data_IF_993113126913
#
_entry.id   IF_993113126913
#
_cell.length_a   1.000
_cell.length_b   1.000
_cell.length_c   1.000
_cell.angle_alpha   90.00
_cell.angle_beta   90.00
_cell.angle_gamma   90.00
#
_symmetry.space_group_name_H-M   'P 1'
#
loop_
_entity.id
_entity.type
_entity.pdbx_description
1 polymer ?
#
# COMPACT_ATOMS: atom_id res chain seq x y z
N UNK A 1 -5.09 -16.01 13.42
CA UNK A 1 -4.01 -15.64 11.84
C UNK A 1 -2.82 -14.91 12.89
N UNK A 2 -1.68 -16.29 12.82
CA UNK A 2 -0.59 -15.71 13.39
C UNK A 2 0.31 -15.33 12.27
N UNK A 3 0.39 -13.37 12.79
CA UNK A 3 1.52 -12.83 11.84
C UNK A 3 3.30 -13.02 12.24
N UNK A 4 3.98 -13.21 11.33
CA UNK A 4 5.30 -13.75 11.85
C UNK A 4 6.01 -12.78 11.53
N UNK A 5 6.71 -12.44 12.72
CA UNK A 5 7.69 -11.18 13.32
C UNK A 5 8.52 -10.97 12.24
N UNK A 6 9.11 -9.71 11.62
CA UNK A 6 10.17 -9.40 10.70
C UNK A 6 9.79 -9.15 9.22
N UNK A 7 8.41 -9.45 8.72
CA UNK A 7 7.79 -9.31 7.21
C UNK A 7 7.76 -7.98 7.16
N UNK A 8 8.85 -6.71 6.76
CA UNK A 8 8.35 -5.72 6.34
C UNK A 8 7.87 -5.35 4.39
N UNK A 9 7.81 -6.14 4.27
CA UNK A 9 7.78 -6.55 2.71
C UNK A 9 6.15 -7.33 2.91
N UNK A 10 5.86 -7.39 3.73
CA UNK A 10 3.89 -7.90 4.03
C UNK A 10 3.12 -6.80 4.23
N UNK A 11 3.78 -5.15 4.73
CA UNK A 11 2.50 -4.82 5.40
C UNK A 11 2.01 -4.09 4.00
N UNK A 12 0.58 -4.31 4.21
CA UNK A 12 -0.90 -3.88 2.78
C UNK A 12 -0.77 -2.96 2.60
N UNK A 13 -0.70 -1.88 3.86
CA UNK A 13 -0.55 -0.29 3.62
C UNK A 13 0.89 0.19 3.09
N UNK A 14 2.12 -0.46 2.78
CA UNK A 14 3.16 0.00 2.20
C UNK A 14 2.53 0.03 0.39
N UNK A 15 1.46 -0.87 0.19
CA UNK A 15 1.39 -0.95 -1.01
C UNK A 15 0.53 0.32 -1.29
N UNK A 16 -0.41 0.73 -0.06
CA UNK A 16 -1.34 1.92 0.31
C UNK A 16 -0.75 3.26 -0.50
N UNK A 17 0.11 3.00 0.58
CA UNK A 17 1.30 4.11 0.78
C UNK A 17 2.10 5.00 -1.18
N UNK A 18 2.74 3.35 -1.51
CA UNK A 18 3.32 3.55 -2.97
C UNK A 18 2.09 3.75 -3.97
N UNK A 19 0.80 3.46 -3.68
CA UNK A 19 -0.30 4.02 -4.52
C UNK A 19 -0.63 5.29 -4.29
N UNK A 20 -0.31 6.12 -3.41
CA UNK A 20 -0.81 7.80 -3.02
C UNK A 20 0.28 8.21 -3.42
N UNK A 21 1.48 7.75 -2.75
CA UNK A 21 3.00 8.53 -3.82
C UNK A 21 2.96 8.32 -5.45
N UNK A 22 2.25 7.74 -5.86
CA UNK A 22 2.41 7.26 -7.53
C UNK A 22 1.32 8.57 -7.99
N UNK A 23 0.28 8.31 -7.29
CA UNK A 23 -0.81 9.47 -7.57
C UNK A 23 -0.25 11.00 -7.01
N UNK A 24 0.64 11.40 -6.25
CA UNK A 24 0.84 12.25 -5.99
C UNK A 24 1.75 13.06 -7.03
N UNK A 25 2.99 12.29 -7.45
CA UNK A 25 3.90 12.18 -8.40
C UNK A 25 3.22 12.59 -9.73
N UNK A 26 2.18 12.24 -10.33
CA UNK A 26 1.72 12.50 -11.49
C UNK A 26 0.17 13.61 -11.69
N UNK A 27 0.54 14.02 -10.33
CA UNK A 27 -0.06 15.34 -10.14
C UNK A 27 0.43 16.44 -10.98
N UNK A 28 -0.85 17.30 -11.62
CA UNK A 28 -0.26 18.56 -12.83
C UNK A 28 0.35 19.66 -11.43
N UNK A 29 -0.17 19.60 -10.25
CA UNK A 29 0.25 20.73 -9.91
C UNK A 29 0.90 20.14 -8.23
N UNK A 30 2.29 20.08 -7.64
CA UNK A 30 2.40 19.21 -6.43
C UNK A 30 2.02 20.24 -5.42
N UNK A 31 1.86 19.84 -4.11
CA UNK A 31 1.61 20.47 -2.96
C UNK A 31 3.19 21.34 -2.87
N UNK A 32 2.71 22.69 -2.22
CA UNK A 32 4.18 23.29 -1.59
C UNK A 32 4.11 23.54 -0.30
N UNK A 33 3.23 23.22 0.38
CA UNK A 33 2.83 23.39 1.60
C UNK A 33 2.61 21.81 2.18
N UNK A 34 3.20 21.52 3.53
CA UNK A 34 2.23 20.38 4.62
C UNK A 34 0.81 20.37 4.10
N UNK A 35 0.06 21.29 4.82
CA UNK A 35 -1.28 21.30 5.30
C UNK A 35 -1.85 20.90 3.69
N UNK A 36 -1.14 21.53 2.45
CA UNK A 36 -1.70 21.36 0.83
C UNK A 36 -1.49 19.41 0.83
N UNK A 37 0.01 18.91 1.30
CA UNK A 37 0.01 18.05 0.73
C UNK A 37 -0.55 16.43 1.63
N UNK A 38 -1.13 17.23 2.81
CA UNK A 38 -2.23 16.57 3.68
C UNK A 38 -3.58 16.51 3.37
N UNK A 39 -4.06 17.63 2.78
CA UNK A 39 -5.08 17.44 2.28
C UNK A 39 -5.37 17.22 1.07
N UNK A 40 -4.26 16.74 -0.52
CA UNK A 40 -4.51 16.31 -1.03
C UNK A 40 -4.15 14.66 -1.19
N UNK A 41 -3.24 14.71 0.13
CA UNK A 41 -3.53 12.88 0.63
C UNK A 41 -4.91 12.50 1.01
N UNK A 42 -5.40 13.08 1.74
CA UNK A 42 -7.32 12.80 1.90
C UNK A 42 -7.93 12.57 0.80
N UNK A 43 -7.65 12.94 -0.17
CA UNK A 43 -8.48 13.31 -1.81
C UNK A 43 -8.62 12.52 -2.08
N UNK A 44 -6.87 12.07 -2.33
CA UNK A 44 -6.31 10.46 -3.46
C UNK A 44 -7.20 9.73 -2.31
N UNK A 45 -6.52 9.34 -1.17
CA UNK A 45 -7.15 8.21 -0.29
C UNK A 45 -8.74 8.03 0.13
N UNK A 46 -9.49 9.04 -0.24
CA UNK A 46 -10.84 8.76 -0.22
C UNK A 46 -11.34 8.05 -1.70
N UNK A 47 -10.42 8.55 -2.99
CA UNK A 47 -10.95 8.53 -4.14
C UNK A 47 -10.30 6.60 -4.57
N UNK A 48 -9.42 6.11 -3.70
CA UNK A 48 -8.68 4.65 -3.68
C UNK A 48 -10.36 3.99 -3.68
N UNK A 49 -11.86 4.18 -2.46
CA UNK A 49 -12.72 3.51 -2.83
C UNK A 49 -12.65 2.54 -1.85
N UNK A 50 -13.90 2.19 -1.59
CA UNK A 50 -13.68 0.52 -1.12
C UNK A 50 -13.47 -0.80 -2.16
N UNK A 51 -13.29 -0.47 -3.45
CA UNK A 51 -13.04 -1.50 -4.11
C UNK A 51 -11.27 -1.80 -4.46
N UNK A 52 -11.02 -0.54 -4.25
CA UNK A 52 -8.77 -0.56 -4.08
C UNK A 52 -8.99 -1.51 -2.58
N UNK A 53 -9.29 -1.59 -1.28
CA UNK A 53 -9.42 -1.91 -0.09
C UNK A 53 -9.61 -3.49 -0.42
N UNK A 54 -10.80 -3.76 -0.83
CA UNK A 54 -11.30 -5.27 -1.00
C UNK A 54 -10.35 -5.85 -2.04
N UNK A 55 -9.59 -5.41 -2.67
CA UNK A 55 -8.15 -6.04 -3.64
C UNK A 55 -7.49 -5.90 -3.16
N UNK A 56 -6.95 -5.15 -2.10
CA UNK A 56 -5.44 -5.07 -1.12
C UNK A 56 -5.99 -6.41 -0.46
N UNK A 57 -7.11 -6.41 0.15
CA UNK A 57 -7.40 -7.78 1.30
C UNK A 57 -7.61 -8.80 1.11
N UNK A 58 -8.21 -8.86 -0.26
CA UNK A 58 -8.01 -10.46 -1.25
C UNK A 58 -6.69 -10.59 -1.39
N UNK A 59 -5.62 -9.60 -1.80
CA UNK A 59 -4.15 -10.35 -2.59
C UNK A 59 -3.81 -11.06 -0.83
N UNK A 60 -3.64 -10.99 0.50
CA UNK A 60 -3.03 -11.10 1.58
C UNK A 60 -3.04 -12.66 1.41
N UNK A 61 -4.18 -13.50 1.33
CA UNK A 61 -3.78 -14.88 0.99
C UNK A 61 -2.47 -15.37 0.24
N UNK A 62 -2.84 -14.69 -0.82
CA UNK A 62 -1.63 -15.01 -2.14
C UNK A 62 -0.41 -13.99 -1.54
N UNK A 63 -0.26 -13.37 -0.95
CA UNK A 63 1.02 -12.69 -0.49
C UNK A 63 1.65 -13.54 0.68
N UNK A 64 0.84 -14.35 1.47
CA UNK A 64 1.25 -14.93 2.61
C UNK A 64 1.53 -16.34 2.07
N UNK A 65 0.52 -17.38 0.90
CA UNK A 65 1.34 -18.47 0.26
C UNK A 65 2.63 -17.86 -0.51
N UNK A 66 3.25 -17.12 -1.01
CA UNK A 66 4.29 -16.82 -1.33
C UNK A 66 5.48 -16.64 -0.67
N UNK A 67 5.00 -15.99 0.60
CA UNK A 67 5.85 -15.86 1.73
C UNK A 67 6.28 -17.67 2.77
N UNK A 68 5.45 -18.37 2.48
CA UNK A 68 5.35 -19.65 3.55
C UNK A 68 6.21 -20.48 1.71
N UNK A 69 6.27 -20.05 0.39
CA UNK A 69 6.75 -20.84 -0.28
C UNK A 69 8.09 -20.28 -0.51
N UNK A 70 8.42 -19.20 0.03
CA UNK A 70 9.77 -18.88 -0.29
C UNK A 70 10.72 -19.45 1.11
N UNK A 71 9.91 -19.47 2.35
CA UNK A 71 10.50 -20.35 3.38
C UNK A 71 11.28 -19.01 3.99
N UNK A 72 10.77 -18.01 4.24
CA UNK A 72 11.31 -16.88 4.65
C UNK A 72 12.15 -15.90 3.97
N UNK A 73 12.72 -16.23 2.67
CA UNK A 73 13.51 -15.23 1.96
C UNK A 73 13.06 -14.31 1.21
N UNK A 74 13.23 -13.08 0.69
CA UNK A 74 12.60 -12.22 -0.02
C UNK A 74 11.17 -12.69 -1.22
N UNK A 75 10.08 -12.58 -1.01
CA UNK A 75 9.50 -12.12 -2.23
C UNK A 75 9.24 -11.28 -3.49
N UNK A 76 9.01 -11.38 -4.24
CA UNK A 76 8.80 -10.37 -5.47
C UNK A 76 8.18 -8.95 -4.73
N UNK A 77 7.20 -8.90 -3.66
CA UNK A 77 6.80 -7.94 -2.96
C UNK A 77 6.92 -7.30 -2.15
#
# INVERSE_FOLDING_TARGET
MDWPPNSPDQSIIENAWATLEHCLNNRPRRPTTTAALFAVLQEEWAALGKEYCDALYGSIPSRVRSLILAKGRHTRY
#
